data_IF_981933434631
#
_entry.id   IF_981933434631
#
_cell.length_a   1.000
_cell.length_b   1.000
_cell.length_c   1.000
_cell.angle_alpha   90.00
_cell.angle_beta   90.00
_cell.angle_gamma   90.00
#
_symmetry.space_group_name_H-M   'P 1'
#
loop_
_entity.id
_entity.type
_entity.pdbx_description
1 polymer ?
#
# COMPACT_ATOMS: atom_id res chain seq x y z
N UNK A 1 -21.26 -57.85 15.30
CA UNK A 1 -20.57 -57.55 15.24
C UNK A 1 -19.29 -56.88 14.10
N UNK A 2 -19.19 -57.76 13.25
CA UNK A 2 -18.46 -57.38 11.81
C UNK A 2 -18.63 -55.93 11.05
N UNK A 3 -19.97 -55.94 10.69
CA UNK A 3 -20.55 -55.11 9.96
C UNK A 3 -20.44 -53.84 10.21
N UNK A 4 -21.02 -53.31 11.64
CA UNK A 4 -20.59 -52.36 12.20
C UNK A 4 -19.15 -51.56 11.88
N UNK A 5 -18.44 -52.30 12.36
CA UNK A 5 -16.76 -52.00 11.92
C UNK A 5 -16.79 -51.93 10.52
N UNK A 6 -17.05 -52.77 9.35
CA UNK A 6 -16.88 -52.48 8.13
C UNK A 6 -17.32 -51.06 7.42
N UNK A 7 -18.44 -50.64 7.95
CA UNK A 7 -19.32 -49.33 7.67
C UNK A 7 -18.26 -48.10 8.41
N UNK A 8 -17.80 -48.57 9.75
CA UNK A 8 -16.86 -47.42 10.17
C UNK A 8 -15.87 -46.68 9.36
N UNK A 9 -14.91 -47.94 9.07
CA UNK A 9 -13.97 -47.70 7.92
C UNK A 9 -14.13 -46.64 7.10
N UNK A 10 -14.88 -46.75 6.14
CA UNK A 10 -15.13 -45.52 4.88
C UNK A 10 -15.16 -44.16 6.18
N UNK A 11 -16.19 -43.99 6.81
CA UNK A 11 -16.37 -43.01 7.34
C UNK A 11 -14.92 -42.23 8.30
N UNK A 12 -14.18 -43.12 9.16
CA UNK A 12 -12.60 -43.14 9.39
C UNK A 12 -12.00 -42.91 8.16
N UNK A 13 -12.14 -43.01 7.01
CA UNK A 13 -10.98 -42.57 5.89
C UNK A 13 -11.62 -40.99 5.63
N UNK A 14 -12.96 -41.22 5.71
CA UNK A 14 -13.36 -39.98 5.31
C UNK A 14 -13.03 -38.74 5.71
N UNK A 15 -13.18 -38.90 7.40
CA UNK A 15 -12.85 -37.98 8.41
C UNK A 15 -11.21 -37.80 8.87
N UNK A 16 -10.59 -39.10 8.36
CA UNK A 16 -9.17 -38.17 8.15
C UNK A 16 -8.81 -37.33 7.34
N UNK A 17 -9.40 -37.41 5.75
CA UNK A 17 -9.25 -37.16 4.33
C UNK A 17 -9.89 -35.54 4.74
N UNK A 18 -10.98 -35.14 5.43
CA UNK A 18 -11.68 -33.70 5.71
C UNK A 18 -10.07 -33.14 6.76
N UNK A 19 -10.20 -33.90 7.96
CA UNK A 19 -9.09 -33.10 8.83
C UNK A 19 -7.91 -32.85 7.73
N UNK A 20 -7.38 -33.62 7.38
CA UNK A 20 -6.06 -33.70 6.09
C UNK A 20 -6.33 -32.31 5.32
N UNK A 21 -7.13 -31.79 5.02
CA UNK A 21 -7.56 -30.96 3.98
C UNK A 21 -8.05 -29.53 4.72
N UNK A 22 -8.13 -29.36 6.25
CA UNK A 22 -8.73 -28.36 6.79
C UNK A 22 -7.00 -28.46 7.35
N UNK A 23 -5.95 -29.24 7.47
CA UNK A 23 -4.75 -28.89 8.00
C UNK A 23 -3.80 -28.51 7.51
N UNK A 24 -4.04 -28.67 5.87
CA UNK A 24 -3.36 -27.83 5.00
C UNK A 24 -3.06 -26.28 5.31
N UNK A 25 -1.86 -25.73 5.45
CA UNK A 25 -2.33 -24.56 5.78
C UNK A 25 -2.98 -23.67 4.52
N UNK A 26 -4.18 -23.54 4.12
CA UNK A 26 -4.76 -22.51 3.14
C UNK A 26 -4.61 -21.20 3.18
N UNK A 27 -3.55 -20.73 3.83
CA UNK A 27 -2.80 -19.50 3.81
C UNK A 27 -1.61 -19.55 3.18
N UNK A 28 -1.67 -19.90 2.11
CA UNK A 28 -1.21 -18.66 0.86
C UNK A 28 -1.87 -17.63 1.30
N UNK A 29 -1.14 -16.80 2.12
CA UNK A 29 -0.73 -15.49 2.06
C UNK A 29 -1.04 -14.69 0.73
N UNK A 30 -2.37 -14.50 0.54
CA UNK A 30 -2.63 -13.53 0.19
C UNK A 30 -2.75 -12.07 1.02
N UNK A 31 -1.82 -12.14 1.61
CA UNK A 31 -1.13 -10.87 1.14
C UNK A 31 -1.25 -10.41 0.06
N UNK A 32 -2.47 -10.05 -0.32
CA UNK A 32 -2.45 -8.54 -0.73
C UNK A 32 -1.15 -7.89 -0.34
N UNK A 33 -0.08 -7.84 -1.11
CA UNK A 33 1.04 -6.84 -0.96
C UNK A 33 0.01 -6.20 -1.87
N UNK A 34 -0.52 -5.54 -1.33
CA UNK A 34 -0.81 -3.95 -2.05
C UNK A 34 0.56 -3.10 -2.29
N UNK A 35 1.10 -3.19 -3.81
CA UNK A 35 1.80 -2.79 -4.13
C UNK A 35 2.41 -1.33 -3.52
N UNK A 36 3.54 -1.75 -2.42
CA UNK A 36 3.44 -0.45 -1.94
C UNK A 36 4.23 0.73 -2.77
N UNK A 37 4.38 0.04 -3.88
CA UNK A 37 4.98 0.55 -5.42
C UNK A 37 3.72 1.46 -5.90
N UNK A 38 2.78 0.66 -5.98
CA UNK A 38 1.04 1.55 -6.14
C UNK A 38 0.27 2.61 -5.80
N UNK A 39 0.46 2.49 -4.03
CA UNK A 39 0.48 3.33 -3.00
C UNK A 39 1.11 4.49 -2.71
N UNK A 40 2.24 3.73 -2.84
CA UNK A 40 3.21 5.29 -2.99
C UNK A 40 4.04 5.87 -3.59
N UNK A 41 3.05 5.92 -4.82
CA UNK A 41 3.69 6.70 -6.52
C UNK A 41 2.55 7.79 -6.09
N UNK A 42 1.27 7.68 -5.74
CA UNK A 42 0.24 8.52 -5.60
C UNK A 42 0.64 8.97 -4.11
N UNK A 43 1.20 8.89 -3.00
CA UNK A 43 1.25 9.56 -1.98
C UNK A 43 2.73 10.22 -1.72
N UNK A 44 4.10 9.92 -2.63
CA UNK A 44 5.09 10.14 -2.96
C UNK A 44 4.71 11.71 -3.53
N UNK A 45 4.11 11.91 -4.34
CA UNK A 45 3.73 12.79 -5.24
C UNK A 45 3.18 14.30 -4.28
N UNK A 46 2.11 13.81 -3.94
CA UNK A 46 1.85 14.57 -2.61
C UNK A 46 2.75 14.73 -1.43
N UNK A 47 3.39 13.83 -0.87
CA UNK A 47 4.27 14.22 0.12
C UNK A 47 5.48 15.12 -0.62
N UNK A 48 5.84 14.74 -1.90
CA UNK A 48 6.65 15.42 -2.20
C UNK A 48 6.15 17.02 -2.65
N UNK A 49 5.42 17.30 -2.92
CA UNK A 49 4.70 18.91 -2.78
C UNK A 49 4.07 19.63 -1.80
N UNK A 50 4.14 18.73 -0.63
CA UNK A 50 4.05 19.58 0.87
C UNK A 50 5.52 19.84 1.12
N UNK A 51 6.35 19.08 0.61
CA UNK A 51 7.83 19.21 1.44
C UNK A 51 8.08 20.40 0.10
N UNK A 52 8.21 20.63 -0.80
CA UNK A 52 8.70 21.63 -1.73
C UNK A 52 8.06 23.11 -1.26
N UNK A 53 6.51 22.71 -0.97
CA UNK A 53 5.87 23.96 -0.10
C UNK A 53 6.17 24.02 1.32
N UNK A 54 6.89 23.35 1.88
CA UNK A 54 7.03 23.73 3.28
C UNK A 54 8.59 24.36 2.92
N UNK A 55 9.05 24.20 2.30
CA UNK A 55 10.75 24.65 1.53
C UNK A 55 10.63 26.36 1.21
N UNK A 56 9.18 26.15 -0.06
CA UNK A 56 8.83 27.75 -0.12
C UNK A 56 8.06 28.57 0.74
N UNK A 57 7.64 28.37 1.56
CA UNK A 57 7.29 29.03 2.93
C UNK A 57 8.13 29.81 3.72
N UNK A 58 9.74 28.91 3.67
CA UNK A 58 10.67 29.48 4.45
C UNK A 58 11.33 31.13 4.15
N UNK A 59 11.51 31.66 5.17
CA UNK A 59 11.70 33.17 4.57
C UNK A 59 12.83 33.03 3.88
N UNK A 60 14.36 32.59 4.32
CA UNK A 60 15.36 32.55 3.58
C UNK A 60 15.34 31.77 2.12
N UNK A 61 14.14 31.15 1.76
CA UNK A 61 13.81 30.61 0.62
C UNK A 61 13.20 31.88 -0.13
N UNK A 62 12.29 32.70 0.65
CA UNK A 62 11.49 33.39 -0.20
C UNK A 62 12.56 34.94 -0.22
N UNK A 63 13.12 35.32 0.27
CA UNK A 63 14.29 36.07 0.10
C UNK A 63 15.22 35.70 -1.29
N UNK A 64 15.50 34.39 -0.99
CA UNK A 64 16.31 34.26 -2.36
C UNK A 64 15.75 33.95 -3.76
N UNK A 65 14.52 33.61 -3.68
CA UNK A 65 13.39 34.16 -4.91
C UNK A 65 13.50 35.60 -5.32
N UNK A 66 13.23 35.86 -3.98
CA UNK A 66 12.85 37.96 -4.78
C UNK A 66 14.34 38.11 -5.30
N UNK A 67 15.28 37.53 -4.27
CA UNK A 67 17.08 38.21 -4.99
C UNK A 67 16.93 37.50 -6.55
N UNK A 68 16.31 36.94 -6.55
CA UNK A 68 16.67 36.20 -8.36
C UNK A 68 15.65 36.88 -9.45
N UNK A 69 14.41 37.38 -8.97
CA UNK A 69 13.41 38.18 -9.58
C UNK A 69 12.00 37.38 -9.51
N UNK A 70 11.97 36.90 -8.36
CA UNK A 70 10.67 35.61 -8.90
C UNK A 70 9.98 35.83 -7.57
N UNK A 71 8.90 36.35 -7.98
CA UNK A 71 7.80 36.31 -6.59
C UNK A 71 7.44 34.81 -5.72
N UNK A 72 7.74 34.99 -4.84
CA UNK A 72 7.11 33.71 -3.73
C UNK A 72 5.70 33.14 -4.07
N UNK A 73 4.86 33.93 -4.47
CA UNK A 73 3.62 33.60 -5.07
C UNK A 73 3.16 32.98 -6.11
N UNK A 74 3.66 33.50 -7.30
CA UNK A 74 4.02 32.59 -8.60
C UNK A 74 4.65 31.38 -8.32
N UNK A 75 5.96 31.13 -7.53
CA UNK A 75 6.33 29.87 -7.34
C UNK A 75 5.46 28.89 -6.30
N UNK A 76 5.15 30.09 -5.36
CA UNK A 76 3.90 28.93 -4.78
C UNK A 76 2.61 28.60 -5.27
N UNK A 77 1.94 28.67 -6.26
CA UNK A 77 1.14 28.77 -7.15
C UNK A 77 1.04 27.69 -8.34
N UNK A 78 2.68 27.98 -8.86
CA UNK A 78 2.86 26.89 -9.32
C UNK A 78 3.44 25.09 -9.16
N UNK A 79 3.29 25.03 -7.95
CA UNK A 79 3.92 23.91 -7.22
C UNK A 79 2.05 23.47 -6.60
N UNK A 80 1.51 24.10 -6.83
CA UNK A 80 0.40 24.36 -6.40
C UNK A 80 -0.82 23.67 -8.04
N UNK A 81 -0.33 23.89 -9.20
CA UNK A 81 -0.76 23.26 -9.96
C UNK A 81 -0.09 22.20 -10.99
N UNK A 82 1.02 21.54 -9.96
CA UNK A 82 1.38 20.68 -10.00
C UNK A 82 0.20 18.78 -10.02
N UNK A 83 0.41 18.48 -11.58
CA UNK A 83 -0.88 17.38 -11.39
C UNK A 83 -0.38 15.95 -10.95
N UNK A 84 -0.63 14.91 -10.82
CA UNK A 84 -0.23 13.67 -9.57
C UNK A 84 0.72 12.70 -10.60
N UNK A 85 0.60 13.20 -12.01
CA UNK A 85 1.25 12.66 -13.15
C UNK A 85 2.70 13.02 -13.26
N UNK A 86 2.75 14.32 -12.75
CA UNK A 86 4.37 15.14 -12.71
C UNK A 86 5.17 14.84 -11.69
#
# INVERSE_FOLDING_TARGET
>A
MKNIRNRLRPVSIFLVILMLMLSLPYQSALAALIGTEELMGSQKAVEARAYITSVLAREDIQTALVARGIDPIEAQARVSTLTDQE
#
